data_IF_704255186646
#
_entry.id   IF_704255186646
#
_cell.length_a   1.000
_cell.length_b   1.000
_cell.length_c   1.000
_cell.angle_alpha   90.00
_cell.angle_beta   90.00
_cell.angle_gamma   90.00
#
_symmetry.space_group_name_H-M   'P 1'
#
loop_
_entity.id
_entity.type
_entity.pdbx_description
1 polymer ?
#
# COMPACT_ATOMS: atom_id res chain seq x y z
N UNK A 1 -11.56 -7.68 5.82
CA UNK A 1 -10.32 -6.49 5.95
C UNK A 1 -11.32 -5.23 6.71
N UNK A 2 -11.54 -4.02 5.66
CA UNK A 2 -11.88 -3.10 6.28
C UNK A 2 -13.47 -3.27 7.37
N UNK A 3 -14.21 -3.87 7.12
CA UNK A 3 -15.30 -5.02 7.95
C UNK A 3 -14.79 -5.37 9.31
N UNK A 4 -13.79 -5.84 9.62
CA UNK A 4 -12.76 -6.67 10.72
C UNK A 4 -12.17 -5.19 11.35
N UNK A 5 -11.46 -4.20 10.51
CA UNK A 5 -11.19 -3.34 11.47
C UNK A 5 -12.54 -2.50 12.05
N UNK A 6 -13.46 -2.33 11.11
CA UNK A 6 -14.77 -1.69 12.24
C UNK A 6 -15.25 -2.54 13.44
N UNK A 7 -15.52 -3.60 13.30
CA UNK A 7 -15.60 -4.64 14.42
C UNK A 7 -14.77 -5.12 15.36
N UNK A 8 -13.29 -4.19 15.24
CA UNK A 8 -12.29 -4.32 16.52
C UNK A 8 -11.46 -5.35 16.43
N UNK A 9 -11.46 -6.40 15.06
CA UNK A 9 -10.61 -7.45 15.64
C UNK A 9 -9.49 -7.12 14.65
N UNK A 10 -9.32 -6.30 14.19
CA UNK A 10 -8.00 -5.89 13.20
C UNK A 10 -7.57 -4.12 13.85
N UNK A 11 -6.28 -4.57 14.76
CA UNK A 11 -5.99 -3.06 14.76
C UNK A 11 -4.65 -2.66 14.41
N UNK A 12 -3.93 -3.18 13.63
CA UNK A 12 -3.04 -2.78 12.72
C UNK A 12 -2.89 -3.27 11.10
N UNK A 13 -2.72 -2.48 10.52
CA UNK A 13 -2.65 -2.12 9.07
C UNK A 13 -1.15 -2.42 8.29
N UNK A 14 -1.00 -3.07 7.56
CA UNK A 14 0.35 -2.94 6.75
C UNK A 14 -0.26 -2.38 5.24
N UNK A 15 -0.36 -1.20 4.54
CA UNK A 15 -0.76 -0.70 3.52
C UNK A 15 0.06 -0.92 2.41
N UNK A 16 0.62 -1.35 1.31
CA UNK A 16 1.61 -1.47 0.38
C UNK A 16 0.94 -1.40 -1.06
N UNK A 17 1.14 -0.18 -1.76
CA UNK A 17 1.08 0.54 -3.03
C UNK A 17 -0.27 0.40 -3.89
N UNK A 18 -1.17 1.16 -2.79
CA UNK A 18 -2.80 1.42 -2.87
C UNK A 18 -2.87 2.54 -2.21
N UNK A 19 -3.79 3.61 -2.75
CA UNK A 19 -4.34 4.91 -2.31
C UNK A 19 -6.03 4.04 -2.04
N UNK A 20 -6.27 3.45 -0.94
CA UNK A 20 -7.51 2.26 -1.01
C UNK A 20 -8.55 3.48 -0.30
N UNK A 21 -7.88 4.69 0.35
CA UNK A 21 -8.66 5.94 1.19
C UNK A 21 -9.32 6.90 -0.38
N UNK A 22 -8.92 6.36 -1.18
CA UNK A 22 -9.20 6.99 -2.24
C UNK A 22 -10.42 6.09 -3.36
N UNK A 23 -9.47 5.06 -3.73
CA UNK A 23 -9.85 4.02 -4.88
C UNK A 23 -10.59 2.96 -4.53
N UNK A 24 -11.40 2.86 -2.77
CA UNK A 24 -12.36 2.16 -1.95
C UNK A 24 -13.63 2.62 -2.58
N UNK A 25 -14.85 1.58 -3.06
CA UNK A 25 -16.41 1.89 -3.49
C UNK A 25 -16.69 3.11 -2.39
N UNK A 26 -16.84 2.84 -1.08
CA UNK A 26 -17.33 3.94 0.00
C UNK A 26 -16.20 4.00 0.54
N UNK A 27 -15.58 5.83 0.36
CA UNK A 27 -14.59 6.18 0.62
C UNK A 27 -14.87 6.48 2.22
N UNK A 28 -16.38 6.91 2.68
CA UNK A 28 -16.34 7.23 4.02
C UNK A 28 -16.40 5.79 4.97
N UNK A 29 -16.93 5.13 4.57
CA UNK A 29 -16.73 3.82 5.44
C UNK A 29 -15.54 3.29 5.79
N UNK A 30 -14.33 3.41 4.86
CA UNK A 30 -13.41 3.06 4.84
C UNK A 30 -11.87 4.38 5.39
N UNK A 31 -12.37 5.19 5.61
CA UNK A 31 -11.97 6.48 6.08
C UNK A 31 -12.03 5.77 7.53
N UNK A 32 -13.50 6.04 8.17
CA UNK A 32 -13.87 5.61 9.04
C UNK A 32 -12.88 4.35 10.02
N UNK A 33 -12.55 3.43 9.16
CA UNK A 33 -12.10 2.47 9.49
C UNK A 33 -10.28 3.03 9.43
N UNK A 34 -10.00 3.16 9.25
CA UNK A 34 -8.93 4.14 9.20
C UNK A 34 -8.55 4.63 10.17
N UNK A 35 -9.29 5.51 10.91
CA UNK A 35 -9.13 6.45 11.99
C UNK A 35 -9.44 5.38 13.66
N UNK A 36 -9.66 3.92 13.01
CA UNK A 36 -9.88 3.18 14.39
C UNK A 36 -8.92 2.14 14.44
N UNK A 37 -7.84 2.08 13.49
CA UNK A 37 -6.55 1.63 13.42
C UNK A 37 -5.83 2.01 15.37
N UNK A 38 -5.08 1.22 15.52
CA UNK A 38 -4.40 1.54 16.40
C UNK A 38 -2.75 1.84 16.21
N UNK A 39 -3.01 1.21 14.75
CA UNK A 39 -1.36 1.57 13.98
C UNK A 39 -1.46 1.26 12.71
N UNK A 40 -0.77 1.68 11.35
CA UNK A 40 -0.87 1.61 10.28
C UNK A 40 0.19 2.12 9.81
N UNK A 41 1.09 1.45 8.42
CA UNK A 41 2.12 1.82 8.04
C UNK A 41 1.26 1.88 6.79
N UNK A 42 2.08 2.57 5.99
CA UNK A 42 2.17 2.99 4.93
C UNK A 42 3.26 2.71 3.92
N UNK A 43 3.59 1.90 2.91
CA UNK A 43 4.74 1.70 1.81
C UNK A 43 4.17 2.07 0.44
N UNK A 44 4.54 2.95 0.02
CA UNK A 44 3.90 3.66 -1.43
C UNK A 44 5.45 4.62 -2.07
N UNK A 45 4.95 4.55 -3.21
CA UNK A 45 5.86 5.53 -4.30
C UNK A 45 5.89 7.43 -3.95
N UNK A 46 4.89 7.55 -3.64
CA UNK A 46 4.14 8.48 -3.35
C UNK A 46 3.41 9.15 -2.14
N UNK A 47 3.38 10.10 -1.29
CA UNK A 47 2.52 10.22 -0.31
C UNK A 47 1.22 10.52 -0.90
N UNK A 48 0.19 9.80 -0.94
CA UNK A 48 -0.91 9.14 -1.41
C UNK A 48 -2.05 9.91 0.37
N UNK A 49 -3.27 10.20 -0.42
CA UNK A 49 -3.89 10.12 0.56
C UNK A 49 -3.91 9.33 1.41
N UNK A 50 -4.37 8.06 1.30
CA UNK A 50 -4.17 7.16 2.41
C UNK A 50 -3.00 6.85 3.02
N UNK A 51 -2.28 7.93 2.46
CA UNK A 51 -0.60 7.68 3.46
C UNK A 51 -0.55 8.83 4.66
N UNK A 52 -2.03 9.87 4.64
CA UNK A 52 -2.21 10.30 5.66
C UNK A 52 -2.91 10.27 7.05
N UNK A 53 -3.35 9.19 6.36
CA UNK A 53 -3.56 8.19 8.19
C UNK A 53 -2.97 7.45 8.90
N UNK A 54 -1.51 7.01 7.89
CA UNK A 54 -0.54 6.57 8.39
C UNK A 54 0.23 6.81 9.38
N UNK A 55 0.92 5.88 10.54
CA UNK A 55 1.66 6.81 11.87
C UNK A 55 3.29 6.42 11.01
N UNK A 56 3.62 5.53 10.12
CA UNK A 56 4.74 5.17 9.74
C UNK A 56 4.40 5.29 8.35
N UNK A 57 5.37 6.10 7.68
CA UNK A 57 5.20 6.17 5.87
C UNK A 57 6.83 5.52 5.32
N UNK A 58 6.26 4.00 4.93
CA UNK A 58 7.83 3.53 4.20
C UNK A 58 8.03 3.92 2.68
N UNK A 59 9.15 4.84 2.18
CA UNK A 59 9.52 4.57 0.72
C UNK A 59 9.45 3.12 0.35
N UNK A 60 8.37 3.09 -1.37
CA UNK A 60 8.57 1.77 -1.79
C UNK A 60 9.20 2.11 -3.52
N UNK A 61 10.34 1.21 -3.56
CA UNK A 61 10.95 0.75 -4.92
C UNK A 61 9.99 0.72 -6.23
N UNK A 62 10.30 1.65 -6.86
CA UNK A 62 9.18 1.33 -8.27
C UNK A 62 9.76 0.18 -9.24
N UNK A 63 8.69 -0.52 -9.92
CA UNK A 63 9.31 -1.35 -10.56
C UNK A 63 10.37 -1.61 -11.14
N UNK A 64 11.17 -0.39 -12.00
CA UNK A 64 12.64 -0.19 -12.44
C UNK A 64 13.87 0.03 -11.66
N UNK A 65 13.36 -0.06 -10.56
CA UNK A 65 14.33 0.15 -9.17
C UNK A 65 14.81 -0.76 -8.56
N UNK A 66 13.96 -1.97 -8.70
CA UNK A 66 14.19 -3.38 -7.88
C UNK A 66 14.54 -4.61 -8.85
N UNK A 67 14.64 -5.84 -8.28
CA UNK A 67 14.39 -7.30 -9.11
C UNK A 67 13.31 -7.41 -8.49
N UNK A 68 12.78 -8.10 -9.32
CA UNK A 68 11.22 -9.05 -9.32
C UNK A 68 10.96 -9.86 -10.16
N UNK A 69 9.31 -10.37 -9.62
CA UNK A 69 8.74 -10.75 -10.88
C UNK A 69 6.82 -10.51 -11.05
N UNK A 70 6.74 -10.16 -12.23
CA UNK A 70 5.50 -9.66 -12.61
C UNK A 70 5.00 -11.03 -13.45
N UNK A 71 3.39 -11.24 -13.16
CA UNK A 71 2.67 -11.95 -13.31
C UNK A 71 1.75 -11.39 -14.36
N UNK A 72 1.76 -11.43 -16.05
CA UNK A 72 0.86 -10.61 -16.77
C UNK A 72 -0.72 -11.42 -17.19
N UNK A 73 -1.39 -10.62 -17.75
CA UNK A 73 -2.81 -11.28 -17.78
C UNK A 73 -3.07 -12.92 -18.18
N UNK A 74 -1.65 -13.16 -18.89
CA UNK A 74 -1.99 -14.78 -19.68
C UNK A 74 -1.52 -15.08 -18.37
N UNK A 75 -1.50 -15.19 -16.94
CA UNK A 75 -0.40 -15.71 -16.15
C UNK A 75 1.00 -16.51 -16.38
N UNK A 76 1.85 -15.79 -17.00
CA UNK A 76 3.30 -15.95 -17.42
C UNK A 76 3.62 -14.98 -16.52
N UNK A 77 4.86 -15.89 -15.55
CA UNK A 77 5.75 -15.17 -14.52
C UNK A 77 6.75 -14.26 -15.49
N UNK A 78 6.81 -13.60 -15.27
CA UNK A 78 8.57 -12.57 -15.82
C UNK A 78 9.45 -12.02 -14.75
N UNK A 79 10.66 -12.34 -15.27
CA UNK A 79 11.42 -11.96 -14.33
C UNK A 79 11.82 -10.27 -14.66
N UNK A 80 11.56 -9.58 -13.66
CA UNK A 80 12.10 -8.23 -13.88
C UNK A 80 13.64 -8.09 -13.02
N UNK A 81 14.67 -7.08 -14.11
CA UNK A 81 15.74 -7.18 -13.44
C UNK A 81 16.02 -5.36 -13.27
N UNK A 82 16.43 -5.11 -12.37
CA UNK A 82 16.91 -3.92 -12.21
C UNK A 82 17.20 -3.20 -12.82
N UNK A 83 17.00 -2.05 -13.62
CA UNK A 83 17.33 -1.26 -14.64
C UNK A 83 17.86 0.02 -14.38
N UNK A 84 17.66 0.67 -13.06
CA UNK A 84 17.65 2.10 -12.76
C UNK A 84 18.23 1.80 -11.36
N UNK A 85 19.45 2.38 -10.92
CA UNK A 85 19.44 2.66 -9.21
C UNK A 85 18.04 3.53 -8.54
N UNK A 86 18.17 3.06 -7.80
CA UNK A 86 17.02 3.27 -6.29
C UNK A 86 17.48 5.21 -6.13
N UNK A 87 16.53 6.03 -6.23
CA UNK A 87 16.64 7.38 -6.16
C UNK A 87 15.97 8.00 -4.56
N UNK A 88 15.67 7.06 -4.09
CA UNK A 88 15.26 7.26 -2.42
C UNK A 88 16.16 5.86 -1.51
N UNK A 89 15.64 6.25 -0.14
CA UNK A 89 15.81 4.79 0.38
C UNK A 89 15.04 3.61 0.37
N UNK A 90 15.22 3.33 -0.67
CA UNK A 90 13.93 2.39 -0.54
C UNK A 90 14.65 1.12 -1.35
#
# INVERSE_FOLDING_TARGET
MIEDIHNGDVHSLYLYGEDTGIAGSNINFVLAAFEKLDFMVVQDEFLTYTATFADVVLPASPSLEKDGTFTNTERRIQCLYKALDSLGDS
#
